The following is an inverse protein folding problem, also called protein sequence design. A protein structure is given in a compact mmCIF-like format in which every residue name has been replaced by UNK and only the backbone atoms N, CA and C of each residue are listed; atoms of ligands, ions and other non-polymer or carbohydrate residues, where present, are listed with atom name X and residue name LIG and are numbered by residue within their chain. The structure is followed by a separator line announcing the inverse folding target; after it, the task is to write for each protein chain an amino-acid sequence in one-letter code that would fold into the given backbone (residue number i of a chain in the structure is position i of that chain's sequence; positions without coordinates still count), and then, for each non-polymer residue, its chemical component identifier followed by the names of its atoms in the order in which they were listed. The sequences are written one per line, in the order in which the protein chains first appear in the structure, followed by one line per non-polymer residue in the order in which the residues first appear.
data_IF_223936928010
#
_entry.id   IF_223936928010
#
_cell.length_a   1.000
_cell.length_b   1.000
_cell.length_c   1.000
_cell.angle_alpha   90.00
_cell.angle_beta   90.00
_cell.angle_gamma   90.00
#
_symmetry.space_group_name_H-M   'P 1'
#
loop_
_entity.id
_entity.type
_entity.pdbx_description
1 polymer ?
#
# COMPACT_ATOMS: atom_id res chain seq x y z
N UNK A 1 11.64 8.16 -27.05
CA UNK A 1 10.31 8.31 -26.61
C UNK A 1 9.86 9.17 -25.80
N UNK A 2 9.13 10.15 -26.74
CA UNK A 2 9.44 11.63 -26.31
C UNK A 2 8.86 12.48 -24.63
N UNK A 3 9.20 12.80 -23.75
CA UNK A 3 9.21 13.60 -22.21
C UNK A 3 7.70 14.13 -22.40
N UNK A 4 7.39 14.34 -23.58
CA UNK A 4 6.13 15.51 -24.31
C UNK A 4 5.01 15.66 -23.85
N UNK A 5 4.59 13.98 -23.17
CA UNK A 5 3.42 13.17 -23.45
C UNK A 5 2.86 13.92 -21.45
N UNK A 6 3.42 14.06 -20.94
CA UNK A 6 3.56 14.27 -19.33
C UNK A 6 3.07 15.74 -19.11
N UNK A 7 3.42 16.50 -19.69
CA UNK A 7 3.25 17.93 -19.59
C UNK A 7 2.27 18.56 -20.18
N UNK A 8 1.21 17.95 -20.46
CA UNK A 8 -0.09 18.23 -21.56
C UNK A 8 -1.00 18.41 -21.00
N UNK A 9 -1.49 17.95 -19.67
CA UNK A 9 -2.71 17.81 -19.09
C UNK A 9 -2.94 18.55 -17.39
N UNK A 10 -1.77 19.77 -17.88
CA UNK A 10 -1.72 20.86 -16.15
C UNK A 10 -2.94 22.36 -16.16
N UNK A 11 -3.01 22.42 -17.82
CA UNK A 11 -3.33 23.47 -17.62
C UNK A 11 -5.05 24.00 -18.13
N UNK A 12 -5.65 23.01 -17.23
CA UNK A 12 -7.01 23.08 -17.70
C UNK A 12 -7.98 22.98 -16.11
N UNK A 13 -7.81 23.62 -15.18
CA UNK A 13 -8.93 23.06 -13.71
C UNK A 13 -9.08 24.53 -13.07
N UNK A 14 -9.53 25.56 -13.63
CA UNK A 14 -10.19 26.68 -13.04
C UNK A 14 -11.75 26.09 -12.65
N UNK A 15 -11.57 26.13 -11.34
CA UNK A 15 -13.14 25.47 -11.00
C UNK A 15 -13.59 24.34 -10.63
N UNK A 16 -12.97 23.51 -9.91
CA UNK A 16 -14.29 22.69 -9.41
C UNK A 16 -13.72 22.98 -7.50
N UNK A 17 -15.16 22.80 -6.96
CA UNK A 17 -15.27 23.22 -5.60
C UNK A 17 -14.86 21.89 -4.56
N UNK A 18 -14.38 22.83 -3.57
CA UNK A 18 -13.50 22.00 -2.33
C UNK A 18 -13.42 20.36 -2.30
N UNK A 19 -13.36 20.14 -2.99
CA UNK A 19 -12.84 18.39 -2.95
C UNK A 19 -11.46 18.63 -1.47
N UNK A 20 -12.44 17.25 -0.40
CA UNK A 20 -11.55 17.83 0.91
C UNK A 20 -9.97 17.58 1.10
N UNK A 21 -9.45 18.56 1.79
CA UNK A 21 -8.23 18.63 2.08
C UNK A 21 -7.31 17.35 1.72
N UNK A 22 -6.43 17.15 1.14
CA UNK A 22 -5.30 15.99 1.29
C UNK A 22 -4.72 16.02 2.67
N UNK A 23 -5.14 14.69 3.12
CA UNK A 23 -4.91 13.81 4.81
C UNK A 23 -3.45 13.94 4.16
N UNK A 24 -3.04 15.06 5.15
CA UNK A 24 -1.09 15.13 4.92
C UNK A 24 -1.13 13.75 6.44
N UNK A 25 -0.02 13.08 6.04
CA UNK A 25 0.64 11.98 6.99
C UNK A 25 1.65 12.93 7.39
N UNK A 26 2.37 12.60 8.75
CA UNK A 26 3.29 13.56 9.76
C UNK A 26 4.47 11.97 9.68
N UNK A 27 5.40 12.42 9.18
CA UNK A 27 6.47 11.42 9.54
C UNK A 27 7.50 12.13 10.29
N UNK A 28 7.73 11.47 11.11
CA UNK A 28 9.04 11.85 12.36
C UNK A 28 10.17 11.01 11.92
N UNK A 29 11.84 11.68 11.64
CA UNK A 29 12.74 11.21 11.26
C UNK A 29 13.73 11.58 12.26
N UNK A 30 14.53 10.75 12.77
CA UNK A 30 16.09 10.45 13.15
C UNK A 30 17.07 10.86 12.39
N UNK A 31 17.37 11.86 11.97
CA UNK A 31 18.73 11.68 10.96
C UNK A 31 20.16 12.43 11.64
N UNK A 32 21.16 11.66 10.77
CA UNK A 32 22.61 11.86 11.10
C UNK A 32 22.69 14.08 10.66
N UNK A 33 23.16 14.17 11.71
CA UNK A 33 23.25 15.71 11.51
C UNK A 33 24.15 16.09 10.46
N UNK A 34 24.99 15.69 9.97
CA UNK A 34 25.48 15.73 7.98
C UNK A 34 23.90 15.40 7.47
N UNK A 35 23.36 14.88 7.59
CA UNK A 35 22.44 14.20 6.74
C UNK A 35 21.15 15.78 6.66
N UNK A 36 20.96 15.75 7.89
CA UNK A 36 20.46 17.48 8.09
C UNK A 36 20.63 18.45 7.19
N UNK A 37 21.87 18.43 7.78
CA UNK A 37 22.33 19.67 7.14
C UNK A 37 22.55 19.79 5.41
N UNK A 38 22.86 18.68 5.00
CA UNK A 38 22.59 18.35 3.55
C UNK A 38 21.33 18.75 2.98
N UNK A 39 20.43 18.33 3.84
CA UNK A 39 18.84 18.43 3.42
C UNK A 39 18.60 20.06 3.31
N UNK A 40 19.33 21.04 4.40
CA UNK A 40 18.61 22.12 4.50
C UNK A 40 19.87 23.05 3.91
N UNK A 41 21.01 22.69 2.95
CA UNK A 41 21.42 22.82 1.81
C UNK A 41 20.74 22.92 0.46
N UNK A 42 20.22 21.72 0.31
CA UNK A 42 19.77 21.60 -0.85
C UNK A 42 18.31 22.28 -1.26
N UNK A 43 17.82 22.22 -0.32
CA UNK A 43 16.42 23.34 0.21
C UNK A 43 16.69 24.22 -0.62
N UNK A 44 17.87 25.04 0.49
CA UNK A 44 18.10 26.62 -0.01
C UNK A 44 18.71 26.34 -1.49
N UNK A 45 19.61 25.72 -2.33
CA UNK A 45 19.78 25.70 -3.11
C UNK A 45 18.67 25.63 -4.42
N UNK A 46 17.85 24.24 -4.25
CA UNK A 46 16.33 24.56 -4.81
C UNK A 46 15.24 25.00 -4.81
N UNK A 47 15.24 26.37 -3.77
CA UNK A 47 14.42 27.29 -3.29
C UNK A 47 13.31 26.27 -2.77
N UNK A 48 13.01 25.14 -2.56
CA UNK A 48 12.16 24.41 -2.42
C UNK A 48 11.71 24.39 -0.29
N UNK A 49 11.20 23.63 0.11
CA UNK A 49 10.84 23.38 1.50
C UNK A 49 12.09 21.85 1.89
N UNK A 50 11.61 21.46 3.00
CA UNK A 50 12.43 20.20 3.48
C UNK A 50 11.57 19.37 3.04
N UNK A 51 10.30 19.33 3.07
CA UNK A 51 9.15 18.40 2.32
C UNK A 51 9.31 18.02 1.12
N UNK A 52 9.74 18.57 0.19
CA UNK A 52 9.66 18.98 -1.24
C UNK A 52 11.05 18.64 -1.83
N UNK A 53 12.13 18.78 -0.89
CA UNK A 53 13.16 17.78 -1.16
C UNK A 53 13.31 16.47 -0.92
N UNK A 54 12.62 16.15 0.25
CA UNK A 54 12.52 14.96 0.46
C UNK A 54 11.80 14.10 -0.56
N UNK A 55 10.46 14.97 -0.86
CA UNK A 55 9.46 13.73 -1.95
C UNK A 55 9.92 14.29 -3.22
N UNK A 56 10.79 14.89 -3.32
CA UNK A 56 11.39 15.13 -4.97
C UNK A 56 12.43 13.51 -4.83
N UNK A 57 13.20 13.61 -3.53
CA UNK A 57 14.20 12.48 -3.81
C UNK A 57 13.84 11.17 -3.96
N UNK A 58 12.35 11.00 -3.09
CA UNK A 58 11.40 9.53 -2.97
C UNK A 58 10.74 9.50 -5.06
N UNK A 59 10.76 10.78 -5.21
CA UNK A 59 9.94 10.54 -6.54
C UNK A 59 11.49 10.26 -8.15
N UNK A 60 12.78 10.70 -7.46
CA UNK A 60 13.74 10.44 -8.36
C UNK A 60 13.91 8.73 -8.19
N UNK A 61 13.68 8.02 -6.86
CA UNK A 61 14.52 6.68 -6.48
C UNK A 61 13.44 5.86 -7.24
N UNK A 62 11.93 6.10 -7.07
CA UNK A 62 11.00 5.24 -7.72
C UNK A 62 11.00 4.41 -8.92
N UNK A 63 11.43 5.46 -10.06
CA UNK A 63 12.07 5.16 -11.13
C UNK A 63 13.10 4.29 -11.64
N UNK A 64 14.22 4.11 -10.67
CA UNK A 64 15.23 3.70 -10.50
C UNK A 64 15.68 1.93 -9.99
N UNK A 65 13.95 2.03 -8.52
CA UNK A 65 14.28 1.01 -8.08
C UNK A 65 13.07 -0.55 -8.75
N UNK A 66 13.45 -1.26 -9.08
CA UNK A 66 12.89 -2.34 -9.65
C UNK A 66 12.06 -3.48 -8.36
N UNK A 67 11.16 -3.90 -8.28
CA UNK A 67 10.58 -4.81 -7.26
C UNK A 67 9.89 -5.98 -8.05
N UNK A 68 9.89 -7.23 -7.79
CA UNK A 68 9.00 -8.74 -8.08
C UNK A 68 7.42 -8.09 -8.03
N UNK A 69 7.17 -8.60 -8.87
CA UNK A 69 5.25 -7.92 -9.18
C UNK A 69 4.62 -8.95 -9.63
N UNK A 70 3.54 -9.96 -8.43
CA UNK A 70 2.94 -10.67 -8.95
C UNK A 70 1.32 -10.35 -9.32
N UNK A 71 1.26 -10.82 -10.67
CA UNK A 71 -0.19 -10.60 -11.60
C UNK A 71 -0.42 -12.07 -12.02
N UNK A 72 -1.79 -12.67 -11.52
CA UNK A 72 -2.46 -13.43 -11.66
C UNK A 72 -1.19 -15.05 -12.12
N UNK A 73 -0.36 -15.11 -11.05
CA UNK A 73 0.55 -16.29 -11.32
C UNK A 73 1.82 -15.81 -11.68
N UNK A 74 1.97 -14.77 -12.70
CA UNK A 74 3.12 -14.32 -13.34
C UNK A 74 3.70 -13.50 -12.18
N UNK A 75 4.85 -13.55 -12.06
CA UNK A 75 6.19 -12.77 -11.62
C UNK A 75 6.99 -11.65 -12.48
N UNK A 76 6.80 -10.50 -12.73
CA UNK A 76 7.36 -9.74 -13.44
C UNK A 76 8.28 -8.39 -12.62
N UNK A 77 9.59 -7.84 -13.10
CA UNK A 77 9.99 -6.81 -12.58
C UNK A 77 9.21 -5.21 -12.78
N UNK A 78 8.88 -4.69 -11.89
CA UNK A 78 8.53 -3.66 -12.32
C UNK A 78 9.00 -2.52 -11.32
N UNK A 79 9.07 -1.10 -11.97
CA UNK A 79 9.52 -0.01 -11.44
C UNK A 79 8.58 0.16 -9.96
N UNK A 80 9.42 0.53 -8.71
CA UNK A 80 8.28 0.79 -7.26
C UNK A 80 7.17 1.95 -7.84
N UNK A 81 7.51 2.88 -8.88
CA UNK A 81 6.65 3.86 -9.31
C UNK A 81 5.24 2.81 -9.99
N UNK A 82 5.37 1.79 -10.93
CA UNK A 82 4.27 0.82 -11.33
C UNK A 82 3.80 0.47 -10.37
N UNK A 83 4.64 -0.36 -9.61
CA UNK A 83 4.02 -1.49 -8.32
C UNK A 83 3.21 -0.57 -7.64
N UNK A 84 3.52 0.52 -7.35
CA UNK A 84 2.95 1.75 -6.00
C UNK A 84 1.28 2.17 -6.30
N UNK A 85 1.66 2.49 -7.92
CA UNK A 85 0.25 2.64 -8.33
C UNK A 85 -0.55 1.86 -8.66
N UNK A 86 -0.44 0.29 -8.69
CA UNK A 86 -1.08 -0.67 -9.20
C UNK A 86 -1.77 -0.81 -7.70
N UNK A 87 -0.77 -0.93 -6.52
CA UNK A 87 -0.81 -1.37 -4.91
C UNK A 87 -1.88 0.12 -4.22
N UNK A 88 -2.00 0.86 -4.75
CA UNK A 88 -2.07 2.28 -3.99
C UNK A 88 -3.65 2.13 -4.04
N UNK A 89 -4.48 2.46 -2.03
CA UNK A 89 -6.09 2.43 -2.45
C UNK A 89 -5.73 3.60 -1.03
N UNK A 90 -6.49 4.79 -0.91
CA UNK A 90 -7.54 5.47 0.14
C UNK A 90 -7.94 4.71 1.13
N UNK A 91 -8.58 3.21 1.13
CA UNK A 91 -8.86 2.35 1.59
C UNK A 91 -7.92 1.36 1.95
N UNK A 92 -7.77 1.12 3.61
CA UNK A 92 -6.86 0.62 4.44
C UNK A 92 -6.44 -0.98 4.03
N UNK A 93 -7.46 -1.12 4.18
CA UNK A 93 -7.86 -2.74 3.79
C UNK A 93 -7.51 -3.48 2.63
N UNK A 94 -7.79 -2.81 1.39
CA UNK A 94 -7.75 -2.51 -0.35
C UNK A 94 -6.35 -2.32 -0.43
N UNK A 95 -5.42 -1.26 0.64
CA UNK A 95 -4.31 -0.94 0.28
C UNK A 95 -3.47 -2.64 0.57
N UNK A 96 -4.12 -2.57 1.79
CA UNK A 96 -3.14 -3.96 2.68
C UNK A 96 -3.39 -5.44 1.89
N UNK A 97 -4.64 -5.58 1.03
CA UNK A 97 -4.86 -6.53 0.15
C UNK A 97 -4.34 -6.53 -1.12
N UNK A 98 -4.13 -5.57 -1.53
CA UNK A 98 -3.47 -5.41 -2.82
C UNK A 98 -1.56 -5.46 -2.60
N UNK A 99 -1.36 -5.01 -1.44
CA UNK A 99 -0.04 -5.16 -0.99
C UNK A 99 0.39 -7.05 -0.89
N UNK A 100 -0.13 -6.94 -0.21
CA UNK A 100 -0.27 -9.05 0.04
C UNK A 100 -0.45 -9.57 -1.46
N UNK A 101 -1.50 -9.12 -2.12
CA UNK A 101 -1.50 -10.25 -3.42
C UNK A 101 0.02 -9.95 -4.32
N UNK A 102 0.04 -8.66 -4.16
CA UNK A 102 1.06 -8.20 -5.64
C UNK A 102 2.66 -8.00 -4.89
N UNK A 103 3.17 -7.80 -4.00
CA UNK A 103 4.10 -7.81 -3.14
C UNK A 103 4.61 -8.49 -2.09
N UNK A 104 4.24 -9.85 -2.19
CA UNK A 104 4.19 -10.67 -0.87
C UNK A 104 5.71 -10.21 -0.14
N UNK A 105 6.56 -10.42 -1.03
CA UNK A 105 7.71 -10.45 -0.63
C UNK A 105 8.25 -9.18 0.38
N UNK A 106 7.81 -8.01 0.10
CA UNK A 106 7.84 -7.04 1.12
C UNK A 106 6.93 -6.40 1.94
N UNK A 107 6.17 -7.77 2.58
CA UNK A 107 5.23 -7.77 3.79
C UNK A 107 6.62 -7.26 5.17
N UNK A 108 6.10 -6.76 6.30
CA UNK A 108 6.85 -6.99 7.38
C UNK A 108 6.33 -7.86 8.04
N UNK A 109 6.67 -8.18 9.20
CA UNK A 109 6.32 -9.29 9.87
C UNK A 109 4.79 -9.35 10.88
N UNK A 110 4.91 -8.17 10.91
CA UNK A 110 3.01 -7.68 11.35
C UNK A 110 2.63 -7.89 10.43
N UNK A 111 2.44 -7.38 8.88
CA UNK A 111 1.60 -7.46 7.61
C UNK A 111 1.52 -8.67 7.50
N UNK A 112 2.75 -9.59 7.59
CA UNK A 112 2.33 -11.13 7.65
C UNK A 112 1.11 -11.99 8.30
N UNK A 113 1.85 -11.47 9.49
CA UNK A 113 0.70 -11.97 10.78
C UNK A 113 -0.81 -11.73 10.28
N UNK A 114 -1.52 -10.76 10.15
CA UNK A 114 -2.55 -10.18 9.64
C UNK A 114 -2.83 -10.92 8.20
N UNK A 115 -1.82 -10.82 7.23
CA UNK A 115 -2.30 -12.20 6.30
C UNK A 115 -2.52 -13.59 6.45
N UNK A 116 -2.07 -14.01 7.00
CA UNK A 116 -2.09 -15.42 7.51
C UNK A 116 -3.41 -15.34 8.14
N UNK A 117 -3.78 -14.48 9.15
CA UNK A 117 -5.18 -14.62 9.87
C UNK A 117 -6.19 -14.32 9.17
N UNK A 118 -6.27 -13.21 7.76
CA UNK A 118 -7.19 -13.65 7.00
C UNK A 118 -7.53 -14.83 6.12
N UNK A 119 -6.49 -15.53 5.82
CA UNK A 119 -6.16 -16.88 5.18
C UNK A 119 -6.73 -17.86 6.25
N UNK A 120 -6.31 -17.55 7.36
CA UNK A 120 -7.03 -18.66 8.34
C UNK A 120 -8.40 -18.64 8.65
N UNK A 121 -9.12 -17.71 8.72
CA UNK A 121 -10.33 -17.19 8.85
C UNK A 121 -11.39 -17.23 8.13
N UNK A 122 -12.48 -18.24 8.17
CA UNK A 122 -13.48 -18.55 7.24
C UNK A 122 -14.25 -17.09 6.93
N UNK A 123 -14.46 -16.44 7.59
CA UNK A 123 -15.36 -15.12 7.56
C UNK A 123 -14.86 -14.18 6.72
N UNK A 124 -13.51 -14.74 6.09
CA UNK A 124 -13.21 -13.57 5.24
C UNK A 124 -12.64 -14.16 3.65
N UNK A 125 -13.35 -15.36 3.96
CA UNK A 125 -13.18 -16.31 2.60
C UNK A 125 -14.80 -16.41 1.75
N UNK A 126 -14.94 -16.04 0.33
CA UNK A 126 -16.12 -16.26 0.12
C UNK A 126 -16.29 -17.46 -0.62
N UNK A 127 -16.75 -18.43 0.21
CA UNK A 127 -17.97 -19.88 -0.21
C UNK A 127 -18.22 -20.03 -1.55
N UNK A 128 -19.04 -19.05 -2.01
CA UNK A 128 -20.20 -19.28 -2.81
C UNK A 128 -19.99 -19.22 -4.50
N UNK A 129 -18.76 -18.37 -4.69
CA UNK A 129 -18.86 -17.79 -6.45
C UNK A 129 -17.48 -17.80 -6.73
N UNK A 130 -17.14 -18.27 -8.11
CA UNK A 130 -16.04 -18.38 -8.74
C UNK A 130 -16.69 -17.00 -9.54
N UNK A 131 -16.80 -15.87 -9.03
CA UNK A 131 -17.20 -14.84 -9.77
C UNK A 131 -16.40 -14.51 -11.14
N UNK A 132 -16.68 -15.37 -12.14
CA UNK A 132 -15.76 -14.35 -13.45
C UNK A 132 -15.33 -13.07 -13.44
N UNK A 133 -14.32 -12.89 -13.39
CA UNK A 133 -13.58 -11.64 -13.43
C UNK A 133 -13.01 -11.27 -12.12
N UNK A 134 -13.03 -11.67 -10.52
CA UNK A 134 -12.31 -11.30 -9.65
C UNK A 134 -10.66 -11.91 -9.62
N UNK A 135 -10.04 -11.01 -10.06
CA UNK A 135 -8.44 -11.76 -9.70
C UNK A 135 -7.80 -12.41 -8.65
N UNK A 136 -8.70 -12.09 -7.09
CA UNK A 136 -8.19 -12.52 -5.93
C UNK A 136 -8.58 -13.90 -5.68
N UNK A 137 -7.97 -15.01 -6.77
CA UNK A 137 -7.95 -16.37 -5.76
C UNK A 137 -6.37 -16.61 -5.40
N UNK A 138 -6.66 -16.97 -3.62
CA UNK A 138 -5.24 -17.39 -3.46
C UNK A 138 -5.07 -18.90 -3.46
N UNK A 139 -4.12 -19.21 -3.89
CA UNK A 139 -3.71 -20.70 -4.43
C UNK A 139 -3.87 -21.56 -2.79
N UNK A 140 -4.70 -22.27 -2.92
CA UNK A 140 -4.96 -23.38 -1.85
C UNK A 140 -5.83 -22.98 -0.66
N UNK A 141 -6.43 -21.71 -0.72
CA UNK A 141 -7.40 -21.05 0.25
C UNK A 141 -8.86 -20.94 -0.39
N UNK A 142 -8.51 -20.19 -1.74
CA UNK A 142 -9.70 -19.76 -2.04
C UNK A 142 -10.41 -18.28 -2.75
N UNK A 143 -11.04 -17.22 -2.46
CA UNK A 143 -11.42 -16.91 -3.00
C UNK A 143 -11.51 -15.30 -1.61
N UNK A 144 -11.16 -14.23 -1.70
CA UNK A 144 -11.19 -13.21 -0.68
C UNK A 144 -12.34 -12.71 -0.75
N UNK A 145 -13.22 -12.50 0.54
CA UNK A 145 -14.69 -11.64 0.53
C UNK A 145 -14.04 -10.24 1.24
N UNK A 146 -13.49 -9.43 0.39
CA UNK A 146 -12.91 -8.29 0.55
C UNK A 146 -14.14 -6.91 0.91
N UNK A 147 -15.61 -7.91 0.51
CA UNK A 147 -16.45 -6.43 1.86
C UNK A 147 -16.39 -7.08 3.08
N UNK A 148 -16.28 -8.44 3.04
CA UNK A 148 -16.11 -8.56 4.65
C UNK A 148 -14.99 -7.86 5.44
N UNK A 149 -13.89 -8.33 4.75
CA UNK A 149 -12.60 -7.46 5.32
C UNK A 149 -12.70 -6.22 5.43
N UNK A 150 -13.21 -5.37 4.37
CA UNK A 150 -13.12 -3.84 4.41
C UNK A 150 -14.32 -3.70 6.15
N UNK A 151 -15.09 -4.15 6.25
CA UNK A 151 -16.66 -4.05 7.12
C UNK A 151 -15.83 -4.22 8.72
N UNK A 152 -15.05 -5.74 8.51
CA UNK A 152 -14.01 -5.43 9.94
C UNK A 152 -12.75 -5.80 10.22
N UNK A 153 -12.20 -4.87 9.43
CA UNK A 153 -10.49 -4.51 9.40
C UNK A 153 -10.22 -3.94 10.48
N UNK A 154 -10.95 -2.90 11.33
CA UNK A 154 -10.45 -2.17 12.89
C UNK A 154 -10.22 -3.94 13.96
N UNK A 155 -11.73 -4.75 13.70
CA UNK A 155 -12.13 -5.99 14.50
C UNK A 155 -10.84 -6.42 14.21
N UNK A 156 -10.69 -7.01 13.26
CA UNK A 156 -9.13 -7.82 12.55
C UNK A 156 -7.84 -7.42 13.18
N UNK A 157 -7.36 -6.02 13.08
CA UNK A 157 -6.27 -5.77 14.05
C UNK A 157 -6.46 -5.53 14.82
N UNK A 158 -7.19 -5.16 15.91
CA UNK A 158 -7.43 -5.51 17.72
C UNK A 158 -7.14 -7.02 17.89
N UNK A 159 -7.58 -7.62 17.14
CA UNK A 159 -7.35 -9.44 17.02
C UNK A 159 -6.21 -9.69 17.04
N UNK A 160 -5.68 -9.53 15.99
CA UNK A 160 -3.97 -9.75 15.87
C UNK A 160 -3.45 -9.20 16.71
N UNK A 161 -3.53 -7.62 17.40
CA UNK A 161 -2.76 -7.01 18.26
C UNK A 161 -2.81 -8.03 19.58
N UNK A 162 -4.17 -8.20 19.72
CA UNK A 162 -3.94 -9.24 21.07
C UNK A 162 -3.47 -10.91 21.25
N UNK A 163 -3.31 -11.24 20.21
CA UNK A 163 -2.98 -12.39 19.55
C UNK A 163 -2.07 -12.44 19.53
N UNK A 164 -0.74 -11.28 19.51
CA UNK A 164 0.39 -10.67 19.02
C UNK A 164 1.65 -11.64 19.73
N UNK A 165 1.57 -12.23 21.42
CA UNK A 165 2.17 -13.27 21.91
C UNK A 165 2.11 -14.85 21.30
N UNK A 166 0.87 -14.79 20.60
CA UNK A 166 0.69 -16.24 20.36
C UNK A 166 2.14 -16.51 18.97
N UNK A 167 1.96 -18.16 19.49
CA UNK A 167 3.50 -18.76 18.71
C UNK A 167 2.44 -19.16 17.44
N UNK A 168 1.33 -19.70 17.38
CA UNK A 168 0.21 -20.23 16.48
C UNK A 168 -1.11 -18.79 15.71
N UNK A 169 -0.81 -18.98 14.46
CA UNK A 169 -2.47 -18.09 14.29
C UNK A 169 -3.61 -18.52 14.86
N UNK A 170 -4.09 -17.02 14.87
CA UNK A 170 -5.36 -17.53 15.62
C UNK A 170 -6.81 -17.11 14.72
N UNK A 171 -7.48 -17.62 14.04
CA UNK A 171 -8.44 -17.62 13.41
C UNK A 171 -9.04 -16.17 14.18
N UNK A 172 -9.64 -15.27 13.40
CA UNK A 172 -10.80 -14.12 13.37
C UNK A 172 -11.99 -14.45 13.43
N UNK A 173 -12.78 -14.35 14.67
CA UNK A 173 -14.33 -14.70 14.60
C UNK A 173 -14.52 -13.19 14.54
N UNK A 174 -16.14 -12.87 13.98
CA UNK A 174 -16.62 -11.54 14.73
C UNK A 174 -17.39 -11.52 15.70
N UNK A 175 -17.23 -10.47 16.68
CA UNK A 175 -17.74 -10.33 18.15
C UNK A 175 -19.17 -10.61 17.90
N UNK A 176 -19.97 -10.48 16.83
CA UNK A 176 -21.50 -10.58 16.47
C UNK A 176 -22.14 -11.68 15.77
#
# INVERSE_FOLDING_TARGET
MSLDLWLGDFEMAKNRPNQGSRKTETLTLRLDPKVKFTIDVISRVKRQSITGVVEAAVEALVFDLDVPFHDGGNTEHWSVASAVSEVWSTDESERFINLCYHLPNLLTFEEQRIWETIKASPVFLDKGAAKIGTHWQIEGVGYLDRGNIRNLWNYLLEHVEENKESRTIVPFEPPF
#
